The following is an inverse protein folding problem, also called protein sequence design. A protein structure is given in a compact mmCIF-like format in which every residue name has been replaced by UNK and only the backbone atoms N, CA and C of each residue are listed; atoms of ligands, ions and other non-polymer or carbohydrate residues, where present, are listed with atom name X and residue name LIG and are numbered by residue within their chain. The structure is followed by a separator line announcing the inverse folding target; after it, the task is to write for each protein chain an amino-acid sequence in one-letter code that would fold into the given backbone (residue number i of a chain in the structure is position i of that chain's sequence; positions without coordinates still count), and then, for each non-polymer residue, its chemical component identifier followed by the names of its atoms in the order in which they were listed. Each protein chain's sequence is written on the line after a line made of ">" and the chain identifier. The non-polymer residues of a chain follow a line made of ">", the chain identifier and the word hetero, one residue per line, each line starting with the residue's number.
data_IF_736281975930
#
_entry.id   IF_736281975930
#
_cell.length_a   1.000
_cell.length_b   1.000
_cell.length_c   1.000
_cell.angle_alpha   90.00
_cell.angle_beta   90.00
_cell.angle_gamma   90.00
#
_symmetry.space_group_name_H-M   'P 1'
#
loop_
_entity.id
_entity.type
_entity.pdbx_description
1 polymer ?
#
# COMPACT_ATOMS: atom_id res chain seq x y z
N UNK A 1 8.87 -5.81 33.88
CA UNK A 1 7.86 -7.01 33.26
C UNK A 1 9.21 -8.50 32.15
N UNK A 2 8.86 -8.99 31.66
CA UNK A 2 9.46 -9.88 30.79
C UNK A 2 9.51 -9.06 29.64
N UNK A 3 10.71 -9.74 28.99
CA UNK A 3 10.35 -8.82 27.25
C UNK A 3 9.65 -8.85 26.59
N UNK A 4 8.98 -10.37 26.76
CA UNK A 4 8.07 -10.68 25.75
C UNK A 4 6.72 -10.01 26.26
N UNK A 5 6.24 -9.45 27.72
CA UNK A 5 4.72 -8.97 28.03
C UNK A 5 5.32 -7.35 27.66
N UNK A 6 6.72 -6.72 27.63
CA UNK A 6 6.56 -5.49 26.88
C UNK A 6 6.80 -5.26 25.41
N UNK A 7 7.12 -6.20 24.85
CA UNK A 7 6.80 -6.77 23.26
C UNK A 7 5.37 -6.88 22.85
N UNK A 8 4.53 -7.21 23.45
CA UNK A 8 2.87 -7.51 23.26
C UNK A 8 2.34 -6.13 23.68
N UNK A 9 2.77 -5.45 24.98
CA UNK A 9 2.38 -4.20 25.59
C UNK A 9 2.87 -3.35 24.22
N UNK A 10 3.54 -3.36 23.91
CA UNK A 10 3.61 -2.65 22.77
C UNK A 10 3.09 -2.54 21.54
N UNK A 11 2.88 -3.83 21.22
CA UNK A 11 1.94 -3.90 20.10
C UNK A 11 0.42 -3.19 20.32
N UNK A 12 -0.46 -3.99 21.52
CA UNK A 12 -1.63 -3.11 22.40
C UNK A 12 -1.27 -1.70 21.71
N UNK A 13 -0.54 -0.66 22.44
CA UNK A 13 -0.32 0.50 22.23
C UNK A 13 -0.26 1.08 21.09
N UNK A 14 0.29 0.25 19.45
CA UNK A 14 -0.23 0.32 18.52
C UNK A 14 -1.38 -0.14 17.87
N UNK A 15 -2.29 -0.63 18.80
CA UNK A 15 -3.74 -1.12 18.22
C UNK A 15 -3.92 -2.43 17.20
N UNK A 16 -2.69 -3.12 17.66
CA UNK A 16 -2.74 -4.74 17.17
C UNK A 16 -4.00 -5.26 17.86
N UNK A 17 -5.11 -5.78 16.86
CA UNK A 17 -5.84 -6.50 17.29
C UNK A 17 -5.93 -8.04 17.30
N UNK A 18 -5.32 -8.82 15.91
CA UNK A 18 -4.67 -9.78 15.67
C UNK A 18 -3.23 -9.80 15.07
N UNK A 19 -2.71 -11.10 15.69
CA UNK A 19 -1.59 -11.74 14.98
C UNK A 19 -2.22 -12.89 14.43
N UNK A 20 -1.49 -13.19 12.97
CA UNK A 20 -1.66 -14.31 12.29
C UNK A 20 -0.55 -15.48 12.23
N UNK A 21 -0.47 -16.59 12.41
CA UNK A 21 0.88 -16.94 12.42
C UNK A 21 0.73 -18.99 12.84
N UNK A 22 2.02 -19.26 13.22
CA UNK A 22 2.36 -21.17 13.98
C UNK A 22 3.04 -20.54 14.78
N UNK A 23 2.80 -20.75 15.94
CA UNK A 23 3.74 -20.68 17.27
C UNK A 23 4.59 -21.99 17.25
N UNK A 24 5.72 -21.77 17.52
CA UNK A 24 7.26 -22.43 17.80
C UNK A 24 7.55 -22.21 19.44
N UNK A 25 9.03 -22.92 19.19
CA UNK A 25 9.84 -22.73 20.71
C UNK A 25 10.38 -22.02 21.05
N UNK A 26 11.14 -20.81 19.88
CA UNK A 26 11.44 -19.68 20.04
C UNK A 26 10.70 -18.66 20.13
N UNK A 27 9.33 -18.67 19.97
CA UNK A 27 8.49 -17.83 19.90
C UNK A 27 7.54 -17.65 21.20
N UNK A 28 7.47 -18.79 21.68
CA UNK A 28 6.85 -19.58 23.20
C UNK A 28 6.59 -18.05 24.22
N UNK A 29 7.97 -17.65 24.76
CA UNK A 29 7.79 -16.88 25.76
C UNK A 29 6.48 -15.55 25.03
N UNK A 30 6.40 -15.32 24.17
CA UNK A 30 5.51 -14.34 23.17
C UNK A 30 3.64 -14.85 23.46
N UNK A 31 3.98 -16.27 23.05
CA UNK A 31 2.46 -17.12 23.15
C UNK A 31 2.13 -16.67 24.42
N UNK A 32 2.78 -17.52 25.23
CA UNK A 32 2.58 -16.87 27.13
C UNK A 32 1.87 -15.58 27.51
N UNK A 33 2.61 -14.73 26.94
CA UNK A 33 2.46 -12.83 26.88
C UNK A 33 0.65 -12.82 26.51
N UNK A 34 0.87 -13.39 25.22
CA UNK A 34 -0.38 -13.24 24.69
C UNK A 34 -1.59 -13.76 25.51
N UNK A 35 -1.29 -14.53 26.31
CA UNK A 35 -2.84 -15.43 26.59
C UNK A 35 -3.99 -14.11 28.02
N UNK A 36 -2.58 -12.78 28.04
CA UNK A 36 -2.92 -12.14 29.03
C UNK A 36 -3.53 -10.87 28.48
N UNK A 37 -3.62 -10.58 26.88
CA UNK A 37 -3.60 -9.37 26.02
C UNK A 37 -4.70 -9.17 25.70
N UNK A 38 -5.37 -8.34 25.14
CA UNK A 38 -6.78 -8.88 24.32
C UNK A 38 -5.91 -8.80 22.93
N UNK A 39 -5.02 -9.19 22.15
CA UNK A 39 -4.31 -9.55 21.01
C UNK A 39 -4.86 -10.76 20.97
N UNK A 40 -6.00 -11.15 19.70
CA UNK A 40 -6.47 -12.27 19.28
C UNK A 40 -5.04 -13.20 18.23
N UNK A 41 -4.65 -14.09 18.76
CA UNK A 41 -4.06 -15.18 18.15
C UNK A 41 -4.59 -15.97 16.97
N UNK A 42 -4.86 -15.79 15.94
CA UNK A 42 -5.34 -16.93 15.23
C UNK A 42 -4.06 -17.93 14.23
N UNK A 43 -4.78 -18.92 15.23
CA UNK A 43 -3.65 -19.82 14.60
C UNK A 43 -3.89 -20.80 13.03
N UNK A 44 -3.12 -20.45 11.71
CA UNK A 44 -2.50 -20.98 10.58
C UNK A 44 -2.54 -21.83 10.26
N UNK A 45 -2.63 -22.54 9.36
CA UNK A 45 -2.00 -23.92 8.82
C UNK A 45 -0.42 -23.98 7.96
N UNK A 46 -0.62 -22.69 7.51
CA UNK A 46 1.15 -22.41 7.01
C UNK A 46 1.48 -20.84 7.14
N UNK A 47 2.39 -20.70 7.45
CA UNK A 47 2.49 -19.41 7.65
C UNK A 47 2.52 -18.67 6.73
N UNK A 48 2.68 -18.98 5.27
CA UNK A 48 2.60 -18.01 3.79
C UNK A 48 0.84 -17.62 4.20
N UNK A 49 0.09 -18.39 4.63
CA UNK A 49 -1.35 -18.04 4.53
C UNK A 49 -1.25 -17.07 5.85
N UNK A 50 -0.38 -16.95 6.77
CA UNK A 50 -0.98 -16.24 7.78
C UNK A 50 0.24 -14.82 7.40
N UNK A 51 1.08 -14.76 6.29
CA UNK A 51 1.37 -13.55 5.77
C UNK A 51 0.29 -13.05 4.67
N UNK A 52 -0.10 -13.37 4.32
CA UNK A 52 -1.29 -13.30 3.30
C UNK A 52 -2.54 -12.91 3.96
N UNK A 53 -3.14 -13.00 5.08
CA UNK A 53 -4.15 -12.79 5.63
C UNK A 53 -3.30 -11.56 6.28
N UNK A 54 -2.36 -11.59 6.66
CA UNK A 54 -1.34 -9.87 7.39
C UNK A 54 -1.78 -8.66 6.29
N UNK A 55 -1.48 -9.61 5.07
CA UNK A 55 -1.45 -8.23 3.97
C UNK A 55 -2.88 -8.24 3.56
N UNK A 56 -3.55 -8.60 3.52
CA UNK A 56 -5.24 -8.11 3.03
C UNK A 56 -5.87 -7.36 4.00
N UNK A 57 -5.54 -7.82 5.58
CA UNK A 57 -6.00 -6.76 6.66
C UNK A 57 -5.16 -5.25 6.23
N UNK A 58 -3.62 -5.15 6.06
CA UNK A 58 -3.27 -4.00 6.27
C UNK A 58 -3.65 -3.48 4.99
N UNK A 59 -4.26 -3.62 3.46
CA UNK A 59 -4.88 -3.32 2.88
C UNK A 59 -5.95 -2.62 2.47
N UNK A 60 -6.93 -3.17 3.39
CA UNK A 60 -8.35 -3.40 3.79
C UNK A 60 -8.86 -1.98 4.94
N UNK A 61 -7.77 -2.19 5.92
CA UNK A 61 -7.89 -1.34 7.29
C UNK A 61 -6.87 -0.10 7.04
N UNK A 62 -5.84 -0.03 6.33
CA UNK A 62 -4.90 1.03 6.60
C UNK A 62 -3.98 0.69 7.96
N UNK A 63 -3.92 0.02 8.46
CA UNK A 63 -3.28 -0.16 9.69
C UNK A 63 -2.68 -1.70 9.44
N UNK A 64 -0.88 -1.48 9.65
CA UNK A 64 -0.26 -3.14 9.94
C UNK A 64 -1.09 -4.37 10.35
N UNK A 65 -0.69 -5.53 9.30
CA UNK A 65 -1.30 -6.67 9.11
C UNK A 65 0.04 -7.54 10.18
N UNK A 66 -0.37 -7.99 11.22
CA UNK A 66 0.61 -8.44 11.71
C UNK A 66 0.75 -10.12 11.66
N UNK A 67 1.76 -10.61 10.79
CA UNK A 67 2.08 -12.06 11.35
C UNK A 67 3.07 -12.91 11.91
N UNK A 68 3.26 -13.77 12.37
CA UNK A 68 3.82 -14.39 13.06
C UNK A 68 4.81 -15.90 12.85
N UNK A 69 5.67 -15.92 12.81
CA UNK A 69 6.76 -17.17 12.76
C UNK A 69 7.70 -17.95 13.69
N UNK A 70 8.40 -19.13 13.76
CA UNK A 70 9.21 -19.19 14.48
C UNK A 70 10.25 -19.22 13.79
N UNK A 71 11.55 -18.85 13.92
CA UNK A 71 12.82 -19.02 13.51
C UNK A 71 12.80 -19.99 12.02
N UNK A 72 14.14 -20.03 11.68
CA UNK A 72 14.56 -21.08 10.48
C UNK A 72 13.06 -21.17 9.57
N UNK A 73 12.33 -22.75 9.65
CA UNK A 73 11.34 -22.77 8.27
C UNK A 73 10.31 -22.04 8.86
N UNK A 74 10.16 -21.55 10.00
CA UNK A 74 8.76 -20.45 10.24
C UNK A 74 8.84 -19.48 9.29
N UNK A 75 9.83 -18.71 9.63
CA UNK A 75 10.72 -17.99 8.87
C UNK A 75 10.94 -17.32 7.56
N UNK A 76 11.16 -18.59 6.84
CA UNK A 76 11.12 -18.50 5.43
C UNK A 76 9.82 -19.00 4.62
N UNK A 77 9.20 -19.42 5.41
CA UNK A 77 7.74 -19.59 5.04
C UNK A 77 6.60 -18.47 5.27
N UNK A 78 6.82 -17.60 5.98
CA UNK A 78 6.63 -16.11 5.67
C UNK A 78 7.40 -15.07 4.81
N UNK A 79 8.25 -16.07 3.79
CA UNK A 79 9.06 -14.44 3.34
C UNK A 79 8.33 -13.98 1.75
N UNK A 80 7.62 -15.13 1.29
CA UNK A 80 6.52 -14.81 0.16
C UNK A 80 5.34 -13.97 0.49
N UNK A 81 4.76 -14.17 1.24
CA UNK A 81 3.26 -13.18 1.55
C UNK A 81 3.90 -11.92 1.85
N UNK A 82 5.23 -11.86 2.70
CA UNK A 82 5.72 -10.75 2.82
C UNK A 82 6.14 -9.92 2.32
N UNK A 83 7.06 -10.54 1.40
CA UNK A 83 7.68 -9.86 0.29
C UNK A 83 5.99 -9.24 -0.86
N UNK A 84 4.91 -10.09 -1.18
CA UNK A 84 4.30 -9.41 -1.85
C UNK A 84 3.30 -8.52 -0.96
N UNK A 85 2.73 -8.28 -0.05
CA UNK A 85 2.63 -6.90 1.22
C UNK A 85 3.33 -5.93 0.65
N UNK A 86 4.86 -5.99 0.50
CA UNK A 86 5.68 -4.62 0.58
C UNK A 86 5.66 -4.33 -1.28
N UNK A 87 5.52 -5.51 -2.23
CA UNK A 87 5.47 -4.98 -3.04
C UNK A 87 3.97 -4.00 -3.52
N UNK A 88 3.35 -4.52 -3.38
CA UNK A 88 1.75 -3.91 -3.41
C UNK A 88 1.62 -3.19 -2.16
N UNK A 89 2.36 -2.85 -1.39
CA UNK A 89 2.44 -1.18 -0.82
C UNK A 89 1.21 -1.52 0.56
N UNK A 90 1.17 -2.99 0.75
CA UNK A 90 0.68 -3.09 2.27
C UNK A 90 1.38 -2.76 3.62
N UNK A 91 0.49 -1.89 4.17
CA UNK A 91 1.58 -2.11 5.45
C UNK A 91 1.09 -3.54 6.07
N UNK A 92 2.19 -4.35 6.91
CA UNK A 92 2.67 -4.93 7.48
C UNK A 92 3.51 -5.46 8.62
N UNK A 93 3.81 -5.93 9.62
CA UNK A 93 4.91 -6.49 10.66
C UNK A 93 4.84 -7.51 10.51
N UNK A 94 6.08 -8.18 10.02
CA UNK A 94 6.71 -9.75 10.12
C UNK A 94 7.39 -10.12 11.43
N UNK A 95 6.86 -10.87 12.38
CA UNK A 95 7.85 -11.22 13.39
C UNK A 95 7.72 -12.64 13.53
N UNK A 96 9.44 -12.82 14.16
CA UNK A 96 10.16 -14.02 13.88
C UNK A 96 10.73 -14.24 15.58
N UNK A 97 10.49 -15.02 15.83
CA UNK A 97 11.59 -16.08 16.55
C UNK A 97 13.09 -16.02 16.11
N UNK A 98 14.33 -16.00 16.97
CA UNK A 98 15.26 -16.60 16.95
C UNK A 98 15.93 -17.30 18.00
N UNK A 99 16.88 -18.01 17.82
CA UNK A 99 17.43 -18.80 18.69
C UNK A 99 18.54 -18.13 19.34
N UNK A 100 18.27 -18.56 20.83
CA UNK A 100 19.24 -17.87 21.76
C UNK A 100 20.57 -17.19 21.51
N UNK A 101 21.03 -16.13 21.65
CA UNK A 101 22.15 -15.07 21.56
C UNK A 101 23.53 -16.42 21.85
N UNK A 102 23.04 -16.80 22.60
CA UNK A 102 24.14 -18.06 23.18
C UNK A 102 24.66 -19.40 22.32
N UNK A 103 23.81 -19.63 21.01
CA UNK A 103 24.19 -20.52 20.08
C UNK A 103 24.25 -20.06 18.83
N UNK A 104 24.34 -19.01 17.86
CA UNK A 104 24.04 -18.52 16.74
C UNK A 104 25.03 -18.66 16.17
N UNK A 105 26.55 -18.74 16.99
CA UNK A 105 27.75 -18.76 16.40
C UNK A 105 28.14 -20.27 15.86
N UNK A 106 27.38 -21.25 16.22
CA UNK A 106 27.81 -22.51 15.92
C UNK A 106 26.36 -23.41 15.06
N UNK A 107 26.39 -24.31 14.39
CA UNK A 107 25.99 -25.30 14.06
C UNK A 107 24.56 -25.82 15.01
N UNK A 108 23.47 -25.09 14.80
CA UNK A 108 22.40 -24.97 15.72
C UNK A 108 20.90 -25.21 14.67
N UNK A 109 20.06 -26.21 15.56
CA UNK A 109 18.77 -26.23 14.65
C UNK A 109 17.92 -24.92 14.66
N UNK A 110 17.67 -25.19 13.32
CA UNK A 110 16.91 -23.91 12.68
C UNK A 110 17.08 -22.44 12.57
N UNK A 111 18.82 -22.46 12.87
CA UNK A 111 19.25 -20.95 13.22
C UNK A 111 19.43 -20.76 11.30
N UNK A 112 19.54 -19.60 11.53
CA UNK A 112 19.59 -18.99 10.09
C UNK A 112 19.54 -17.64 10.18
N UNK A 113 20.09 -16.57 9.20
CA UNK A 113 20.18 -14.95 9.07
C UNK A 113 18.97 -15.03 8.50
N UNK A 114 18.04 -14.70 9.46
CA UNK A 114 16.62 -14.24 8.88
C UNK A 114 16.86 -12.77 8.24
N UNK A 115 17.61 -11.97 9.37
CA UNK A 115 17.91 -10.25 9.15
C UNK A 115 18.17 -10.24 7.46
N UNK A 116 19.15 -10.98 6.90
CA UNK A 116 19.83 -11.20 5.53
C UNK A 116 18.69 -11.42 4.72
N UNK A 117 17.89 -12.80 5.11
CA UNK A 117 16.94 -12.82 4.45
C UNK A 117 15.97 -12.08 3.59
N UNK A 118 15.09 -11.54 4.46
CA UNK A 118 14.04 -10.40 4.87
C UNK A 118 14.57 -9.13 4.11
N UNK A 119 15.98 -8.64 4.14
CA UNK A 119 16.34 -7.13 4.23
C UNK A 119 15.99 -6.82 2.74
N UNK A 120 16.12 -7.74 1.64
CA UNK A 120 15.65 -7.61 -0.01
C UNK A 120 13.92 -7.54 -0.04
N UNK A 121 13.27 -8.01 0.93
CA UNK A 121 11.63 -7.94 0.37
C UNK A 121 10.94 -6.89 1.57
N UNK A 122 11.51 -6.08 2.76
CA UNK A 122 11.06 -5.28 3.36
C UNK A 122 11.58 -4.15 3.77
N UNK A 123 10.85 -2.88 4.07
CA UNK A 123 11.38 -1.80 4.10
C UNK A 123 12.30 -1.56 5.42
N UNK A 124 12.12 -2.32 6.43
CA UNK A 124 13.62 -2.42 7.86
C UNK A 124 13.40 -4.10 7.74
N UNK A 125 14.15 -4.05 8.24
CA UNK A 125 14.42 -5.60 8.97
C UNK A 125 15.20 -5.13 10.45
N UNK A 126 15.44 -5.58 11.43
CA UNK A 126 16.08 -6.00 12.40
C UNK A 126 16.04 -7.16 13.47
N UNK A 127 16.81 -7.62 14.62
CA UNK A 127 17.03 -8.51 15.45
C UNK A 127 17.04 -7.76 17.23
N UNK A 128 16.19 -7.79 17.76
CA UNK A 128 15.99 -7.39 18.89
C UNK A 128 16.89 -7.80 20.00
N UNK A 129 18.42 -7.39 20.18
CA UNK A 129 19.74 -7.60 20.93
C UNK A 129 19.16 -7.12 22.26
N UNK A 130 18.40 -6.10 22.73
CA UNK A 130 17.83 -5.50 24.00
C UNK A 130 16.71 -5.36 24.66
N UNK A 131 16.03 -5.81 25.47
CA UNK A 131 14.92 -6.00 25.85
C UNK A 131 14.44 -4.26 26.19
N UNK A 132 15.72 -3.52 26.44
CA UNK A 132 15.12 -2.06 26.81
C UNK A 132 14.90 -1.64 25.66
N UNK A 133 15.42 -2.03 24.16
CA UNK A 133 15.11 -1.08 23.59
C UNK A 133 13.88 -1.34 21.98
N UNK A 134 13.28 -2.14 22.98
CA UNK A 134 11.80 -3.11 22.47
C UNK A 134 10.67 -2.07 22.24
N UNK A 135 10.29 -0.82 23.27
CA UNK A 135 9.78 0.15 22.63
C UNK A 135 9.56 1.17 21.71
N UNK A 136 11.42 1.12 21.31
CA UNK A 136 12.06 1.96 20.20
C UNK A 136 11.79 1.30 19.01
N UNK A 137 12.35 -0.17 18.86
CA UNK A 137 12.19 -1.35 17.58
C UNK A 137 10.42 -0.97 17.37
N UNK A 138 9.42 -1.13 18.33
CA UNK A 138 8.17 -1.51 17.42
C UNK A 138 7.82 -0.23 17.06
N UNK A 139 8.04 0.84 17.60
CA UNK A 139 7.54 2.11 17.58
C UNK A 139 8.21 2.80 16.38
N UNK A 140 9.36 2.26 16.13
CA UNK A 140 9.90 2.40 14.69
C UNK A 140 9.39 1.52 13.43
N UNK A 141 9.21 0.30 13.47
CA UNK A 141 8.73 -0.56 13.11
C UNK A 141 7.71 -0.01 12.23
N UNK A 142 6.14 0.12 13.14
CA UNK A 142 4.97 0.27 13.03
C UNK A 142 5.13 1.92 12.30
N UNK A 143 5.86 2.82 12.28
CA UNK A 143 5.78 4.01 11.73
C UNK A 143 6.30 3.89 10.27
N UNK A 144 7.54 2.81 9.84
CA UNK A 144 7.62 2.54 9.08
C UNK A 144 6.97 1.56 7.87
N UNK A 145 6.33 0.90 8.72
CA UNK A 145 5.26 0.00 7.58
C UNK A 145 4.17 0.78 7.26
N UNK A 146 3.84 1.99 7.66
CA UNK A 146 2.87 2.93 7.34
C UNK A 146 3.12 4.50 6.77
N UNK A 147 4.70 4.69 6.53
CA UNK A 147 4.92 5.79 5.88
C UNK A 147 4.96 6.09 4.45
N UNK A 148 3.98 6.80 4.18
CA UNK A 148 4.00 6.63 2.61
C UNK A 148 5.67 6.52 1.64
N UNK A 149 5.39 5.16 0.86
CA UNK A 149 4.81 4.36 0.59
C UNK A 149 4.70 3.29 1.41
N UNK A 150 3.49 2.51 1.68
CA UNK A 150 3.56 1.76 3.08
C UNK A 150 3.75 0.31 2.45
N UNK A 151 4.41 -0.76 3.46
CA UNK A 151 5.09 -1.81 3.35
C UNK A 151 5.54 -2.99 4.67
N UNK A 152 6.38 -3.61 4.26
CA UNK A 152 6.23 -4.55 5.37
C UNK A 152 7.52 -4.18 6.00
N UNK A 153 7.50 -4.99 7.12
CA UNK A 153 8.71 -4.33 8.24
C UNK A 153 8.88 -5.51 9.16
N UNK A 154 10.23 -6.44 8.97
CA UNK A 154 10.25 -7.34 10.04
C UNK A 154 11.03 -7.04 11.10
N UNK A 155 10.38 -7.97 11.98
CA UNK A 155 11.18 -7.89 13.59
C UNK A 155 12.01 -9.64 13.96
N UNK A 156 12.76 -9.45 14.34
CA UNK A 156 13.57 -11.23 15.14
C UNK A 156 13.58 -10.64 16.30
N UNK A 157 12.68 -12.29 17.23
CA UNK A 157 13.57 -12.00 18.97
C UNK A 157 13.84 -12.95 19.20
N UNK A 158 15.04 -13.03 19.52
CA UNK A 158 15.80 -14.22 20.60
C UNK A 158 14.86 -14.50 21.54
N UNK A 159 14.89 -15.96 21.77
CA UNK A 159 14.10 -16.34 22.74
C UNK A 159 14.70 -16.05 24.13
N UNK A 160 16.40 -15.82 24.25
CA UNK A 160 16.93 -15.45 25.61
C UNK A 160 16.62 -13.97 26.25
N UNK A 161 16.37 -13.18 24.78
CA UNK A 161 16.35 -11.64 24.90
C UNK A 161 14.65 -11.74 25.57
N UNK A 162 13.60 -12.44 24.93
CA UNK A 162 12.55 -12.38 25.10
C UNK A 162 12.40 -12.96 26.59
N UNK A 163 13.21 -13.64 27.48
CA UNK A 163 12.62 -13.75 29.14
C UNK A 163 13.33 -12.93 29.61
N UNK A 164 14.46 -11.73 29.54
CA UNK A 164 15.31 -10.92 30.24
C UNK A 164 14.04 -10.17 30.90
N UNK A 165 14.03 -8.98 32.17
CA UNK A 165 13.84 -8.12 32.52
C UNK A 165 14.36 -6.76 32.24
N UNK A 166 12.72 -5.89 31.68
CA UNK A 166 12.88 -4.79 31.70
C UNK A 166 11.96 -4.11 32.03
N UNK A 167 12.77 -2.36 32.71
CA UNK A 167 11.51 -1.60 33.07
C UNK A 167 10.99 -0.78 32.70
N UNK A 168 11.44 -0.70 31.13
CA UNK A 168 11.04 0.62 30.41
C UNK A 168 9.18 0.32 30.11
N UNK A 169 8.80 1.27 29.63
CA UNK A 169 7.53 1.20 29.23
C UNK A 169 6.93 1.74 27.68
N UNK A 170 5.65 1.39 27.26
CA UNK A 170 5.55 1.39 25.79
C UNK A 170 5.75 2.68 25.41
N UNK A 171 6.40 3.37 23.63
CA UNK A 171 6.29 4.40 23.73
C UNK A 171 4.72 4.44 23.17
N UNK A 172 3.97 5.93 22.97
CA UNK A 172 3.06 6.39 22.66
C UNK A 172 3.15 6.58 21.06
N UNK A 173 2.14 6.04 20.31
CA UNK A 173 2.11 6.41 19.23
C UNK A 173 1.89 8.02 18.62
N UNK A 174 2.51 8.68 17.86
CA UNK A 174 2.96 9.83 17.38
C UNK A 174 1.88 10.27 15.95
N UNK A 175 0.99 11.06 16.01
CA UNK A 175 -0.02 11.38 14.42
C UNK A 175 0.78 11.74 13.38
N UNK A 176 1.24 10.99 12.40
CA UNK A 176 1.91 11.42 11.26
C UNK A 176 0.66 12.61 10.44
N UNK A 177 1.23 13.88 10.40
CA UNK A 177 0.87 14.81 9.37
C UNK A 177 1.30 14.69 7.77
N UNK A 178 0.47 14.43 7.26
CA UNK A 178 1.19 14.81 5.67
C UNK A 178 1.00 16.31 5.00
N UNK A 179 2.43 16.63 4.63
CA UNK A 179 2.58 18.06 3.86
C UNK A 179 1.53 18.57 3.13
N UNK A 180 0.98 19.76 3.16
CA UNK A 180 0.20 20.35 2.55
C UNK A 180 0.54 20.38 0.96
N UNK A 181 -0.14 20.32 -0.13
CA UNK A 181 0.72 20.44 -1.54
C UNK A 181 0.96 22.11 -1.83
N UNK A 182 1.78 21.90 -2.59
CA UNK A 182 1.73 23.59 -2.90
C UNK A 182 1.62 24.00 -3.66
N UNK A 183 1.19 25.30 -3.65
CA UNK A 183 -0.65 26.20 -4.25
C UNK A 183 0.39 26.46 -5.41
N UNK A 184 1.48 26.39 -5.57
CA UNK A 184 2.15 27.46 -7.29
C UNK A 184 2.00 25.91 -7.69
N UNK A 185 2.13 24.71 -7.87
CA UNK A 185 2.35 23.43 -8.62
C UNK A 185 1.10 23.14 -8.77
N UNK A 186 -0.42 23.38 -7.90
CA UNK A 186 -1.87 23.44 -8.38
C UNK A 186 -2.38 24.13 -9.24
N UNK A 187 -1.80 25.44 -8.81
CA UNK A 187 -2.31 26.63 -10.03
C UNK A 187 -1.71 26.33 -11.48
N UNK A 188 -0.19 25.43 -11.56
CA UNK A 188 0.14 25.74 -13.12
C UNK A 188 -0.54 24.04 -13.68
N UNK A 189 -0.92 23.03 -12.71
CA UNK A 189 -1.84 22.07 -13.29
C UNK A 189 -3.16 22.50 -13.74
N UNK A 190 -3.46 23.11 -12.93
CA UNK A 190 -5.25 23.91 -12.93
C UNK A 190 -5.20 24.63 -14.39
N UNK A 191 -3.91 24.75 -14.92
CA UNK A 191 -3.45 25.86 -16.32
C UNK A 191 -3.48 25.06 -17.18
N UNK A 192 -2.96 23.88 -16.88
CA UNK A 192 -2.63 22.85 -18.01
C UNK A 192 -3.68 21.97 -18.65
N UNK A 193 -4.58 22.01 -17.34
CA UNK A 193 -5.61 21.35 -17.39
C UNK A 193 -6.80 22.11 -18.03
N UNK A 194 -6.79 23.15 -18.01
CA UNK A 194 -8.24 24.00 -18.59
C UNK A 194 -7.38 24.27 -20.19
N UNK A 195 -6.51 24.48 -20.73
CA UNK A 195 -6.00 24.18 -21.78
C UNK A 195 -6.00 22.65 -22.61
N UNK A 196 -6.49 21.80 -21.88
CA UNK A 196 -6.14 20.23 -22.49
C UNK A 196 -7.33 20.44 -23.12
N UNK A 197 -7.67 19.46 -24.72
CA UNK A 197 -8.42 19.47 -25.52
C UNK A 197 -9.52 18.01 -24.69
N UNK A 198 -8.11 16.64 -24.41
CA UNK A 198 -8.49 15.27 -23.94
C UNK A 198 -8.27 15.01 -22.74
N UNK A 199 -8.05 15.64 -21.91
CA UNK A 199 -7.37 15.40 -20.56
C UNK A 199 -8.09 13.86 -19.76
N UNK A 200 -7.58 12.96 -19.18
CA UNK A 200 -8.14 11.30 -18.33
C UNK A 200 -7.03 11.59 -17.16
N UNK A 201 -7.85 10.80 -16.09
CA UNK A 201 -7.39 11.14 -14.94
C UNK A 201 -7.39 9.37 -14.92
N UNK A 202 -5.81 9.30 -14.52
CA UNK A 202 -5.36 7.30 -14.06
C UNK A 202 -5.32 7.75 -12.13
N UNK A 203 -6.68 6.96 -11.96
CA UNK A 203 -6.12 6.89 -10.63
C UNK A 203 -5.54 5.66 -10.30
N UNK A 204 -4.18 5.10 -9.00
CA UNK A 204 -3.69 4.37 -8.83
C UNK A 204 -4.44 3.99 -7.03
N UNK A 205 -3.80 2.83 -6.51
CA UNK A 205 -3.81 2.75 -5.18
C UNK A 205 -4.01 3.94 -3.89
N UNK A 206 -3.09 4.69 -4.33
CA UNK A 206 -2.97 5.32 -3.45
C UNK A 206 -4.14 6.95 -3.38
N UNK A 207 -5.36 6.80 -4.15
CA UNK A 207 -6.68 7.36 -4.11
C UNK A 207 -7.25 6.68 -3.01
N UNK A 208 -7.29 5.59 -3.08
CA UNK A 208 -7.80 4.16 -1.66
C UNK A 208 -7.22 4.22 -0.48
N UNK A 209 -5.72 4.77 -0.22
CA UNK A 209 -5.08 4.52 0.96
C UNK A 209 -5.48 5.95 1.52
N UNK A 210 -5.07 6.72 0.85
CA UNK A 210 -5.63 8.29 0.82
C UNK A 210 -6.90 8.48 1.42
N UNK A 211 -7.66 7.64 1.14
CA UNK A 211 -9.10 8.05 1.47
C UNK A 211 -10.01 9.02 0.06
N UNK A 212 -9.19 9.42 -0.73
CA UNK A 212 -9.77 10.42 -1.73
C UNK A 212 -10.53 10.17 -2.50
N UNK A 213 -11.49 9.22 -2.63
CA UNK A 213 -12.61 8.83 -3.29
C UNK A 213 -13.69 9.63 -3.78
N UNK A 214 -14.41 10.42 -2.33
CA UNK A 214 -14.84 11.83 -2.58
C UNK A 214 -14.62 12.90 -3.41
N UNK A 215 -13.33 13.25 -3.11
CA UNK A 215 -12.67 14.18 -4.08
C UNK A 215 -12.00 14.38 -5.12
N UNK A 216 -11.81 12.81 -5.39
CA UNK A 216 -11.72 12.41 -6.86
C UNK A 216 -12.97 12.47 -7.86
N UNK A 217 -14.18 11.64 -7.10
CA UNK A 217 -15.56 12.00 -7.56
C UNK A 217 -15.76 13.81 -8.14
N UNK A 218 -16.01 14.49 -6.96
CA UNK A 218 -15.87 15.42 -7.19
C UNK A 218 -15.14 16.31 -8.12
N UNK A 219 -13.91 16.04 -8.32
CA UNK A 219 -13.02 16.97 -9.32
C UNK A 219 -13.43 16.35 -10.85
N UNK A 220 -13.58 14.92 -10.57
CA UNK A 220 -14.25 14.68 -12.35
C UNK A 220 -15.70 14.90 -12.48
N UNK A 221 -16.79 15.00 -11.51
CA UNK A 221 -17.91 15.54 -11.87
C UNK A 221 -17.90 16.82 -12.36
N UNK A 222 -17.20 17.93 -11.60
CA UNK A 222 -16.59 19.36 -11.66
C UNK A 222 -16.46 19.65 -13.28
N UNK A 223 -15.42 19.53 -13.52
CA UNK A 223 -14.35 19.14 -14.71
C UNK A 223 -15.02 18.63 -16.13
N UNK A 224 -15.82 17.10 -15.57
CA UNK A 224 -16.11 16.43 -16.84
C UNK A 224 -15.29 15.48 -17.21
N UNK A 225 -13.73 15.53 -16.72
CA UNK A 225 -12.85 14.70 -16.55
C UNK A 225 -12.91 13.22 -16.75
N UNK A 226 -13.13 12.49 -17.89
CA UNK A 226 -13.00 11.40 -17.15
C UNK A 226 -11.96 10.18 -16.50
N UNK A 227 -12.26 9.27 -15.73
CA UNK A 227 -11.32 8.31 -14.82
C UNK A 227 -11.35 7.15 -15.12
N UNK A 228 -10.20 6.66 -15.47
CA UNK A 228 -9.70 5.06 -15.51
C UNK A 228 -8.75 4.69 -14.21
N UNK A 229 -8.77 3.28 -13.57
CA UNK A 229 -7.84 3.11 -12.58
C UNK A 229 -7.29 1.93 -13.07
N UNK A 230 -6.04 1.79 -12.14
CA UNK A 230 -5.32 0.77 -12.15
C UNK A 230 -6.21 -0.41 -11.48
N UNK A 231 -5.63 -1.96 -11.91
CA UNK A 231 -5.67 -2.56 -10.99
C UNK A 231 -5.84 -2.70 -9.11
N UNK A 232 -4.80 -2.04 -8.79
CA UNK A 232 -5.01 -2.34 -7.34
C UNK A 232 -5.76 -0.29 -6.71
N UNK A 233 -6.26 0.24 -7.94
CA UNK A 233 -6.99 1.66 -7.89
C UNK A 233 -8.26 1.19 -8.04
N UNK A 234 -8.71 -0.03 -8.60
CA UNK A 234 -10.10 -0.47 -8.54
C UNK A 234 -10.96 -0.32 -7.66
N UNK A 235 -11.87 0.70 -7.71
CA UNK A 235 -13.08 1.31 -6.68
C UNK A 235 -12.81 3.11 -6.25
N UNK A 236 -11.30 3.17 -6.72
CA UNK A 236 -11.25 5.02 -7.04
C UNK A 236 -12.42 5.73 -7.07
N UNK A 237 -13.25 5.32 -8.02
CA UNK A 237 -14.21 5.51 -9.06
C UNK A 237 -15.21 3.91 -8.83
N UNK A 238 -16.69 4.37 -8.17
CA UNK A 238 -17.45 3.88 -8.98
C UNK A 238 -17.74 2.87 -10.02
N UNK A 239 -17.66 1.62 -10.61
CA UNK A 239 -17.72 1.04 -11.68
C UNK A 239 -18.95 1.51 -12.39
N UNK A 240 -20.44 2.15 -11.81
CA UNK A 240 -21.66 2.62 -12.16
C UNK A 240 -21.49 4.11 -12.46
N UNK A 241 -20.45 4.76 -12.29
CA UNK A 241 -20.31 6.09 -12.53
C UNK A 241 -20.30 6.86 -13.58
N UNK A 242 -20.87 7.74 -14.62
CA UNK A 242 -20.84 7.92 -15.35
C UNK A 242 -19.18 8.07 -16.42
N UNK A 243 -18.61 8.86 -15.69
CA UNK A 243 -17.41 8.91 -15.93
C UNK A 243 -16.09 7.71 -15.37
N UNK A 244 -16.45 6.98 -14.82
CA UNK A 244 -15.65 5.56 -15.59
C UNK A 244 -15.34 5.16 -16.64
N UNK A 245 -14.38 4.61 -16.79
CA UNK A 245 -13.62 4.39 -18.05
C UNK A 245 -12.84 2.95 -17.40
N UNK A 246 -13.33 2.29 -16.96
CA UNK A 246 -12.94 1.41 -15.92
C UNK A 246 -11.53 0.91 -15.40
N UNK A 247 -11.20 -0.27 -15.71
CA UNK A 247 -9.42 -0.40 -15.23
C UNK A 247 -8.64 -0.82 -16.57
N UNK A 248 -7.49 -0.39 -16.52
CA UNK A 248 -6.14 -0.35 -17.44
C UNK A 248 -5.31 -1.13 -16.19
N UNK A 249 -4.39 -2.02 -16.97
CA UNK A 249 -3.37 -2.63 -16.14
C UNK A 249 -2.64 -3.89 -16.87
N UNK A 250 -3.77 -4.38 -18.14
CA UNK A 250 -3.33 -5.58 -18.76
C UNK A 250 -2.18 -4.75 -19.90
N UNK A 251 -1.31 -5.93 -20.32
CA UNK A 251 -0.26 -5.56 -21.42
C UNK A 251 -0.90 -5.57 -22.28
N UNK A 252 -2.42 -6.33 -23.40
CA UNK A 252 -2.66 -6.41 -24.42
C UNK A 252 -3.28 -4.94 -24.11
N UNK A 253 -3.51 -4.52 -25.24
CA UNK A 253 -4.20 -3.24 -25.65
C UNK A 253 -5.35 -3.41 -25.96
N UNK A 254 -6.67 -2.68 -25.18
CA UNK A 254 -8.01 -2.78 -24.92
C UNK A 254 -8.42 -1.16 -25.39
N UNK A 255 -9.70 -1.63 -25.15
CA UNK A 255 -10.89 -0.08 -25.46
C UNK A 255 -10.30 1.11 -24.47
N UNK A 256 -10.41 0.39 -23.26
CA UNK A 256 -9.72 1.84 -22.19
C UNK A 256 -7.97 2.82 -22.85
N UNK A 257 -7.72 1.70 -23.03
CA UNK A 257 -6.05 2.07 -23.62
C UNK A 257 -5.88 3.06 -24.67
N UNK A 258 -7.19 2.78 -25.16
CA UNK A 258 -7.65 4.29 -26.52
C UNK A 258 -7.55 5.23 -26.09
N UNK A 259 -8.45 5.78 -25.24
CA UNK A 259 -8.57 6.74 -24.33
C UNK A 259 -7.59 7.25 -23.87
N UNK A 260 -7.06 6.34 -23.34
CA UNK A 260 -5.37 7.13 -22.65
C UNK A 260 -4.85 7.51 -23.94
N UNK A 261 -4.22 6.50 -25.35
CA UNK A 261 -3.54 6.94 -26.12
C UNK A 261 -3.63 8.38 -26.94
N UNK A 262 -4.87 8.54 -27.20
CA UNK A 262 -5.48 9.98 -27.25
C UNK A 262 -5.62 10.86 -26.36
N UNK A 263 -5.23 10.72 -25.54
CA UNK A 263 -5.19 11.95 -24.56
C UNK A 263 -4.06 12.62 -24.75
N UNK A 264 -4.13 14.08 -24.78
CA UNK A 264 -3.08 15.02 -24.56
C UNK A 264 -2.95 15.62 -22.96
N UNK A 265 -3.27 14.82 -22.17
CA UNK A 265 -3.18 15.61 -20.72
C UNK A 265 -3.31 14.05 -19.72
N UNK A 266 -2.33 13.67 -18.85
CA UNK A 266 -2.91 12.21 -17.83
C UNK A 266 -2.51 13.07 -16.74
N UNK A 267 -3.55 12.96 -15.73
CA UNK A 267 -4.06 13.48 -14.22
C UNK A 267 -3.44 11.98 -13.38
N UNK A 268 -1.90 11.67 -13.10
CA UNK A 268 -1.93 10.54 -12.44
C UNK A 268 -2.41 10.84 -10.77
N UNK A 269 -3.06 10.33 -10.12
CA UNK A 269 -3.65 10.43 -9.02
C UNK A 269 -3.35 8.99 -8.25
N UNK A 270 -2.68 9.10 -6.79
CA UNK A 270 -2.33 7.94 -6.46
C UNK A 270 -1.26 6.83 -6.86
N UNK A 271 -0.92 7.20 -8.65
CA UNK A 271 -0.18 6.22 -8.93
C UNK A 271 1.04 5.45 -8.94
N UNK A 272 1.07 4.71 -8.68
CA UNK A 272 2.43 3.36 -8.56
C UNK A 272 2.65 2.68 -10.33
N UNK A 273 3.76 3.14 -10.22
CA UNK A 273 4.62 2.73 -11.48
C UNK A 273 4.44 0.69 -10.77
N UNK A 274 4.83 0.34 -10.06
CA UNK A 274 4.44 -0.99 -9.78
C UNK A 274 3.01 -1.71 -10.33
N UNK A 275 2.10 -0.87 -10.61
CA UNK A 275 0.20 -1.05 -10.53
C UNK A 275 0.39 -1.36 -12.39
N UNK A 276 1.01 -0.36 -12.88
CA UNK A 276 1.18 -0.24 -14.46
C UNK A 276 2.19 0.33 -15.18
N UNK A 277 3.32 -0.17 -15.78
CA UNK A 277 4.43 0.57 -16.06
C UNK A 277 3.94 1.75 -17.39
N UNK A 278 4.62 2.87 -17.23
CA UNK A 278 4.38 4.02 -17.73
C UNK A 278 4.61 3.58 -19.29
N UNK A 279 5.45 3.12 -19.43
CA UNK A 279 5.90 2.47 -21.06
C UNK A 279 4.53 2.09 -21.75
N UNK A 280 3.83 1.76 -21.33
CA UNK A 280 2.68 0.55 -21.42
C UNK A 280 0.90 1.54 -22.10
N UNK A 281 1.21 2.96 -21.14
CA UNK A 281 -0.21 3.62 -21.39
C UNK A 281 0.59 4.82 -22.12
N UNK A 282 1.51 5.63 -21.31
CA UNK A 282 1.95 7.00 -22.01
C UNK A 282 2.89 6.43 -23.06
N UNK A 283 1.90 6.29 -24.35
CA UNK A 283 2.08 5.97 -25.15
C UNK A 283 1.40 6.63 -26.64
N UNK A 284 1.37 6.42 -28.11
CA UNK A 284 0.35 7.33 -29.26
C UNK A 284 0.53 9.25 -29.14
N UNK A 285 -0.73 9.79 -28.75
CA UNK A 285 -0.22 11.25 -28.92
C UNK A 285 0.66 11.89 -27.52
N UNK A 286 1.29 12.60 -28.28
CA UNK A 286 2.60 13.30 -27.28
C UNK A 286 1.61 14.19 -26.31
N UNK A 287 1.82 13.50 -25.12
CA UNK A 287 0.96 14.32 -23.74
C UNK A 287 1.95 14.49 -22.91
N UNK A 288 0.98 15.64 -21.65
CA UNK A 288 1.34 15.77 -20.64
C UNK A 288 1.38 15.13 -19.44
N UNK A 289 1.83 14.57 -18.59
CA UNK A 289 1.19 14.15 -17.24
C UNK A 289 1.65 15.26 -16.19
N UNK A 290 0.16 15.02 -15.26
CA UNK A 290 0.63 15.83 -13.66
C UNK A 290 0.36 14.52 -13.39
N UNK A 291 1.05 14.94 -11.64
CA UNK A 291 1.50 13.59 -10.84
C UNK A 291 0.74 14.15 -9.56
N UNK A 292 -0.01 13.72 -9.25
CA UNK A 292 -0.27 13.98 -7.45
C UNK A 292 -0.15 12.70 -6.61
N UNK A 293 0.45 12.77 -5.94
CA UNK A 293 1.20 11.81 -5.12
C UNK A 293 1.46 11.76 -3.62
N UNK A 294 1.23 11.04 -3.09
CA UNK A 294 1.92 10.80 -1.15
C UNK A 294 3.25 11.65 -1.20
N UNK A 295 4.08 10.90 -2.71
CA UNK A 295 5.56 10.86 -2.48
C UNK A 295 5.81 11.82 -3.79
N UNK A 296 6.74 12.22 -3.73
CA UNK A 296 7.26 12.76 -5.29
C UNK A 296 7.50 11.32 -6.23
N UNK A 297 7.10 11.36 -7.67
CA UNK A 297 7.14 10.87 -8.56
C UNK A 297 8.77 10.34 -8.79
N UNK A 298 8.28 8.83 -8.99
CA UNK A 298 9.53 7.94 -9.18
C UNK A 298 10.22 8.66 -10.92
N UNK A 299 11.43 8.49 -10.74
CA UNK A 299 12.05 8.87 -12.35
C UNK A 299 11.79 7.55 -12.84
N UNK A 300 11.45 7.79 -14.06
CA UNK A 300 11.06 7.09 -15.35
C UNK A 300 11.39 7.40 -16.72
N UNK A 301 11.72 7.24 -17.85
CA UNK A 301 11.52 6.94 -19.23
C UNK A 301 10.53 7.72 -20.02
N UNK A 302 9.96 6.94 -19.33
CA UNK A 302 8.52 7.07 -19.53
C UNK A 302 7.14 7.66 -19.10
N UNK A 303 7.84 8.37 -17.81
CA UNK A 303 7.53 8.90 -16.97
C UNK A 303 8.10 10.19 -16.01
N UNK A 304 7.58 11.94 -16.77
CA UNK A 304 8.48 12.92 -16.51
C UNK A 304 6.82 13.90 -16.95
N UNK A 305 6.68 13.98 -15.15
CA UNK A 305 5.61 14.83 -14.88
C UNK A 305 5.99 16.41 -15.56
N UNK A 306 5.18 16.95 -16.04
CA UNK A 306 5.33 18.89 -16.47
C UNK A 306 4.98 18.96 -14.51
N UNK A 307 4.02 18.83 -13.87
CA UNK A 307 4.10 18.95 -12.71
C UNK A 307 3.48 17.91 -11.87
N UNK A 308 4.69 18.31 -10.63
CA UNK A 308 4.63 17.05 -9.73
C UNK A 308 4.11 17.37 -8.16
N UNK A 309 3.20 17.58 -7.63
CA UNK A 309 2.41 18.07 -6.71
C UNK A 309 2.98 16.45 -5.82
N UNK A 310 3.81 16.54 -4.81
CA UNK A 310 3.49 15.14 -3.22
C UNK A 310 2.87 16.17 -2.09
N UNK A 311 2.19 15.27 -1.68
CA UNK A 311 1.48 15.87 -0.65
C UNK A 311 0.37 15.12 -0.10
N UNK A 312 -0.51 15.93 0.67
CA UNK A 312 -1.88 15.31 0.92
C UNK A 312 -2.63 14.99 -0.54
N UNK A 313 -3.04 13.97 -0.80
CA UNK A 313 -4.22 13.33 -2.40
C UNK A 313 -4.53 14.09 -2.01
N UNK A 314 -5.93 14.11 -0.64
CA UNK A 314 -7.06 14.76 -1.05
C UNK A 314 -7.23 16.31 -0.82
N UNK A 315 -6.15 16.94 -0.21
CA UNK A 315 -6.30 18.40 -0.14
C UNK A 315 -5.73 19.00 -1.54
N UNK A 316 -4.97 18.11 -2.17
CA UNK A 316 -4.17 18.41 -3.62
C UNK A 316 -5.65 17.91 -4.38
N UNK A 317 -6.45 17.35 -4.53
CA UNK A 317 -7.06 17.17 -5.37
C UNK A 317 -9.08 18.45 -4.73
N UNK A 318 -8.89 18.52 -3.84
CA UNK A 318 -9.70 20.02 -3.30
C UNK A 318 -9.26 21.01 -3.83
N UNK A 319 -8.41 21.30 -3.77
CA UNK A 319 -7.43 22.67 -3.77
C UNK A 319 -6.89 22.61 -5.21
N UNK A 320 -6.91 22.02 -5.95
CA UNK A 320 -6.91 21.74 -7.63
C UNK A 320 -8.62 21.80 -8.34
N UNK A 321 -10.03 21.20 -7.45
CA UNK A 321 -11.28 21.16 -7.90
C UNK A 321 -11.23 22.61 -7.43
N UNK A 322 -10.70 23.82 -6.63
CA UNK A 322 -11.07 24.93 -6.15
C UNK A 322 -10.56 25.87 -7.11
N UNK A 323 -9.39 25.34 -7.56
CA UNK A 323 -8.55 26.42 -8.11
C UNK A 323 -9.11 26.38 -9.76
N UNK A 324 -9.73 25.40 -10.42
CA UNK A 324 -10.39 25.16 -11.61
C UNK A 324 -11.73 25.67 -11.55
N UNK A 325 -12.20 25.90 -10.75
CA UNK A 325 -13.73 26.11 -10.52
C UNK A 325 -14.61 24.90 -10.89
N UNK A 326 -16.11 25.96 -11.18
CA UNK A 326 -17.20 25.02 -11.86
C UNK A 326 -17.28 25.05 -13.62
N UNK A 327 -15.67 24.91 -14.13
CA UNK A 327 -15.77 25.02 -15.59
C UNK A 327 -15.88 23.69 -16.37
N UNK A 328 -16.65 23.47 -16.67
CA UNK A 328 -16.46 21.81 -17.49
C UNK A 328 -15.53 22.05 -18.74
N UNK A 329 -14.64 21.11 -18.42
CA UNK A 329 -13.38 21.57 -19.09
C UNK A 329 -13.53 20.19 -20.52
N UNK A 330 -14.39 19.17 -20.48
CA UNK A 330 -14.67 18.17 -21.14
C UNK A 330 -15.75 18.16 -21.89
N UNK A 331 -16.29 17.70 -23.00
CA UNK A 331 -17.84 17.29 -23.67
C UNK A 331 -17.38 15.55 -23.47
N UNK A 332 -17.84 15.04 -22.44
CA UNK A 332 -18.35 13.62 -22.06
C UNK A 332 -18.24 13.11 -23.24
N UNK A 333 -19.21 13.40 -24.68
CA UNK A 333 -19.43 12.73 -25.73
C UNK A 333 -18.59 12.13 -26.10
N UNK A 334 -17.02 12.68 -26.05
CA UNK A 334 -16.29 11.99 -26.86
C UNK A 334 -15.49 10.70 -25.87
N UNK A 335 -15.46 10.53 -25.18
CA UNK A 335 -15.18 9.20 -24.43
C UNK A 335 -16.54 8.37 -23.81
N UNK A 336 -17.81 8.55 -23.94
CA UNK A 336 -18.76 8.02 -24.14
C UNK A 336 -18.67 6.31 -25.06
N UNK A 337 -18.24 7.29 -26.00
CA UNK A 337 -18.13 5.77 -27.11
C UNK A 337 -16.95 4.75 -26.40
N UNK A 338 -16.08 4.94 -25.83
CA UNK A 338 -15.16 3.81 -25.04
C UNK A 338 -15.87 3.72 -24.30
N UNK A 339 -16.80 3.92 -23.25
CA UNK A 339 -17.63 3.40 -22.10
C UNK A 339 -18.64 2.64 -22.61
N UNK A 340 -19.93 2.66 -23.48
CA UNK A 340 -20.40 1.99 -24.68
C UNK A 340 -20.30 0.67 -24.36
N UNK A 341 -18.65 0.92 -25.46
CA UNK A 341 -18.27 -0.16 -26.45
C UNK A 341 -17.41 -1.37 -24.96
N UNK A 342 -16.93 -0.75 -24.07
CA UNK A 342 -16.71 -1.71 -22.66
C UNK A 342 -18.08 -2.40 -22.43
N UNK A 343 -18.56 -1.24 -22.01
CA UNK A 343 -19.94 -1.81 -21.16
C UNK A 343 -20.93 -3.08 -22.20
N UNK A 344 -21.02 -2.96 -23.78
CA UNK A 344 -21.62 -4.05 -24.69
C UNK A 344 -20.68 -5.43 -24.74
N UNK A 345 -19.22 -4.93 -24.45
CA UNK A 345 -18.36 -6.22 -24.23
C UNK A 345 -18.85 -7.01 -22.99
N UNK A 346 -19.01 -6.31 -22.01
CA UNK A 346 -19.25 -6.91 -20.48
C UNK A 346 -20.09 -7.48 -20.46
N UNK A 347 -21.30 -6.89 -21.01
CA UNK A 347 -22.75 -7.73 -21.62
C UNK A 347 -23.02 -9.20 -22.25
N UNK A 348 -21.74 -9.39 -23.35
CA UNK A 348 -21.92 -10.10 -24.53
C UNK A 348 -22.09 -11.29 -24.07
N UNK A 349 -21.86 -11.75 -23.26
CA UNK A 349 -22.06 -13.45 -22.60
C UNK A 349 -22.96 -13.23 -20.87
N UNK A 350 -23.50 -12.04 -20.64
CA UNK A 350 -24.78 -11.79 -19.76
C UNK A 350 -25.18 -12.90 -18.90
N UNK A 351 -25.98 -13.83 -20.40
CA UNK A 351 -26.92 -14.57 -19.90
C UNK A 351 -26.04 -15.96 -20.50
N UNK A 352 -24.61 -16.26 -20.73
CA UNK A 352 -24.19 -17.64 -20.92
C UNK A 352 -23.69 -18.48 -19.65
N UNK A 353 -24.74 -19.62 -19.68
CA UNK A 353 -24.81 -20.43 -18.92
C UNK A 353 -23.65 -21.77 -19.36
N UNK A 354 -22.95 -21.20 -19.78
CA UNK A 354 -21.51 -21.69 -20.56
C UNK A 354 -20.72 -22.19 -18.94
N UNK A 355 -20.45 -23.30 -18.26
CA UNK A 355 -19.42 -23.68 -17.44
C UNK A 355 -17.82 -23.92 -18.15
N UNK A 356 -16.86 -23.27 -17.40
CA UNK A 356 -15.65 -23.74 -17.89
C UNK A 356 -15.10 -25.23 -17.50
#
# INVERSE_FOLDING_TARGET
>A
MKASDLFVHCLEQEGVEYIFGIPGEENADIMMSLLDSSIEFVVCRHEQGAAFIADVYGRLTGKPGVCLGTLGPGATNLLTGVADANMDRAPLIALTGQGSTTRLHKESHQAMDVVSMFRPVVKWTTTIANADTIPEIIRKAFHLAQVEKPGAVHIELPEDIAKHRSLISPLVPASSVQPEPNAGEIAKAATLLRGAEFPVILAGNGVLRAQATDQLIDLSESTGIPVTNTFMGKGAIPASHPNCLFTVGLQARDVVALAIEEADIVLAVGYDLVEYHPKLWNRGRPKQVINIDATAAEVDAHFAPEVDIPGDITAALEALAEEIGDQVLVKREQYLSYRETMQQEFEQYAEDTGFP
#
